data_IF_816370152757
#
_entry.id   IF_816370152757
#
_cell.length_a   1.000
_cell.length_b   1.000
_cell.length_c   1.000
_cell.angle_alpha   90.00
_cell.angle_beta   90.00
_cell.angle_gamma   90.00
#
_symmetry.space_group_name_H-M   'P 1'
#
loop_
_entity.id
_entity.type
_entity.pdbx_description
1 polymer ?
#
# COMPACT_ATOMS: atom_id res chain seq x y z
N UNK A 1 16.55 -8.57 18.57
CA UNK A 1 15.91 -8.74 17.89
C UNK A 1 14.49 -8.48 17.53
N UNK A 2 13.64 -9.07 18.19
CA UNK A 2 12.27 -8.47 18.30
C UNK A 2 11.62 -6.44 18.12
N UNK A 3 12.68 -6.02 18.79
CA UNK A 3 12.27 -4.78 18.56
C UNK A 3 12.69 -4.23 17.29
N UNK A 4 14.07 -4.78 17.00
CA UNK A 4 14.42 -3.71 14.93
C UNK A 4 13.59 -4.64 14.14
N UNK A 5 12.88 -6.12 14.20
CA UNK A 5 11.86 -6.36 13.37
C UNK A 5 10.48 -5.51 13.48
N UNK A 6 9.94 -4.76 14.72
CA UNK A 6 8.80 -4.05 14.49
C UNK A 6 9.57 -2.68 14.04
N UNK A 7 10.55 -2.27 14.31
CA UNK A 7 10.95 -0.83 13.75
C UNK A 7 11.09 -1.00 12.30
N UNK A 8 11.70 -2.04 11.88
CA UNK A 8 11.70 -2.36 10.46
C UNK A 8 10.03 -2.56 9.82
N UNK A 9 9.10 -2.95 10.45
CA UNK A 9 7.77 -3.36 9.47
C UNK A 9 7.07 -2.38 10.16
N UNK A 10 7.18 -1.04 10.69
CA UNK A 10 6.72 0.32 10.76
C UNK A 10 7.37 1.16 9.97
N UNK A 11 8.26 0.89 9.59
CA UNK A 11 9.58 1.68 8.65
C UNK A 11 8.87 1.53 7.12
N UNK A 12 8.53 -0.11 6.72
CA UNK A 12 8.20 -0.08 5.53
C UNK A 12 7.05 0.96 4.75
N UNK A 13 6.41 1.17 5.66
CA UNK A 13 4.73 1.77 4.73
C UNK A 13 5.55 3.29 4.45
N UNK A 14 6.59 4.09 5.24
CA UNK A 14 6.86 5.66 4.99
C UNK A 14 8.04 5.10 4.03
N UNK A 15 8.93 4.14 3.75
CA UNK A 15 9.83 3.75 2.93
C UNK A 15 9.14 3.92 1.69
N UNK A 16 7.76 3.32 1.32
CA UNK A 16 6.95 2.79 0.70
C UNK A 16 6.27 3.98 -0.19
N UNK A 17 5.74 4.51 0.80
CA UNK A 17 5.14 6.36 0.42
C UNK A 17 6.41 7.06 -0.47
N UNK A 18 7.44 6.96 0.09
CA UNK A 18 8.69 8.13 -0.69
C UNK A 18 8.97 7.43 -2.00
N UNK A 19 8.84 5.65 -1.84
CA UNK A 19 8.79 5.08 -3.63
C UNK A 19 7.71 5.64 -4.71
N UNK A 20 6.42 5.63 -4.18
CA UNK A 20 5.49 6.32 -4.58
C UNK A 20 5.55 7.48 -5.15
N UNK A 21 5.92 8.36 -4.15
CA UNK A 21 6.17 10.03 -4.58
C UNK A 21 7.37 10.14 -5.29
N UNK A 22 8.46 8.92 -5.45
CA UNK A 22 9.91 9.59 -6.69
C UNK A 22 8.91 8.81 -7.49
N UNK A 23 8.50 7.89 -7.58
CA UNK A 23 7.96 7.07 -9.04
C UNK A 23 6.78 8.66 -9.66
N UNK A 24 6.35 8.99 -8.91
CA UNK A 24 5.08 9.94 -9.64
C UNK A 24 5.84 11.98 -9.71
N UNK A 25 6.77 11.67 -8.94
CA UNK A 25 7.60 12.95 -9.84
C UNK A 25 8.40 12.71 -10.56
N UNK A 26 9.00 11.81 -11.02
CA UNK A 26 9.67 11.19 -12.36
C UNK A 26 9.32 10.64 -13.70
N UNK A 27 8.05 9.86 -13.31
CA UNK A 27 7.47 9.38 -14.26
C UNK A 27 7.00 10.57 -15.24
N UNK A 28 7.34 10.90 -16.32
CA UNK A 28 6.75 11.47 -17.68
C UNK A 28 5.92 10.27 -18.59
N UNK A 29 5.03 10.66 -18.79
CA UNK A 29 4.03 9.89 -19.79
C UNK A 29 4.10 10.58 -21.10
N UNK A 30 4.86 11.48 -21.47
CA UNK A 30 5.42 12.52 -22.49
C UNK A 30 6.64 11.74 -23.43
N UNK A 31 7.44 11.03 -22.27
CA UNK A 31 8.84 10.33 -22.85
C UNK A 31 8.30 9.13 -23.31
N UNK A 32 7.33 8.20 -22.89
CA UNK A 32 6.38 6.94 -23.20
C UNK A 32 6.18 7.30 -25.01
N UNK A 33 4.93 8.55 -25.04
CA UNK A 33 4.64 8.87 -26.18
C UNK A 33 5.98 9.77 -27.39
N UNK A 34 6.59 9.90 -26.88
CA UNK A 34 8.58 9.97 -28.23
C UNK A 34 8.70 8.75 -28.43
N UNK A 35 8.70 7.36 -27.84
CA UNK A 35 8.65 6.20 -28.07
C UNK A 35 8.00 6.09 -29.12
N UNK A 36 7.17 6.30 -29.38
CA UNK A 36 6.45 6.13 -30.77
C UNK A 36 6.81 5.93 -32.06
N UNK A 37 7.95 7.07 -32.35
CA UNK A 37 8.37 6.72 -33.32
C UNK A 37 8.91 5.72 -33.66
N UNK A 38 9.30 4.93 -32.73
CA UNK A 38 10.32 3.75 -33.07
C UNK A 38 9.95 2.54 -32.23
N UNK A 39 8.79 2.16 -31.44
CA UNK A 39 8.01 1.28 -31.50
C UNK A 39 6.76 1.19 -31.78
N UNK A 40 5.80 -0.03 -31.73
CA UNK A 40 4.48 -0.26 -32.39
C UNK A 40 3.41 0.21 -31.31
N UNK A 41 2.31 0.65 -31.96
CA UNK A 41 1.36 1.24 -31.21
C UNK A 41 0.77 0.04 -30.15
N UNK A 42 0.78 -0.93 -30.59
CA UNK A 42 0.21 -2.37 -29.59
C UNK A 42 1.08 -2.21 -28.27
N UNK A 43 2.90 -1.86 -28.49
CA UNK A 43 3.72 -2.05 -27.51
C UNK A 43 3.53 -0.73 -26.76
N UNK A 44 3.23 0.35 -27.41
CA UNK A 44 2.59 1.32 -26.63
C UNK A 44 1.33 1.38 -25.83
N UNK A 45 0.56 0.69 -26.07
CA UNK A 45 -0.82 0.43 -25.62
C UNK A 45 -0.45 -0.32 -24.74
N UNK A 46 0.43 -1.38 -24.36
CA UNK A 46 0.80 -2.69 -23.80
C UNK A 46 1.12 -1.79 -22.13
N UNK A 47 2.82 -0.96 -22.88
CA UNK A 47 3.16 -0.07 -21.47
C UNK A 47 2.23 0.62 -20.58
N UNK A 48 1.46 1.46 -21.39
CA UNK A 48 0.12 2.78 -20.46
C UNK A 48 -0.66 2.00 -19.90
N UNK A 49 -1.55 0.63 -20.31
CA UNK A 49 -1.91 -0.16 -19.93
C UNK A 49 -1.39 -1.01 -18.72
N UNK A 50 -0.08 -1.13 -18.53
CA UNK A 50 0.67 -1.63 -17.66
C UNK A 50 0.84 -0.69 -16.66
N UNK A 51 1.08 0.67 -17.05
CA UNK A 51 1.47 2.31 -15.92
C UNK A 51 0.34 2.41 -15.13
N UNK A 52 -0.79 2.29 -15.93
CA UNK A 52 -2.12 2.22 -15.13
C UNK A 52 -2.47 1.37 -14.68
N UNK A 53 -2.26 0.04 -14.59
CA UNK A 53 -2.75 -0.95 -13.98
C UNK A 53 -1.93 -1.17 -12.52
N UNK A 54 -1.21 -0.66 -12.37
CA UNK A 54 0.04 -0.18 -11.43
C UNK A 54 -0.67 0.31 -10.33
N UNK A 55 -1.21 1.47 -10.66
CA UNK A 55 -1.85 2.70 -10.20
C UNK A 55 -2.80 1.86 -8.87
N UNK A 56 -3.29 0.74 -9.63
CA UNK A 56 -4.57 0.37 -9.10
C UNK A 56 -4.41 -0.77 -7.87
N UNK A 57 -3.00 -1.32 -8.36
CA UNK A 57 -2.33 -2.00 -7.03
C UNK A 57 -1.27 -1.25 -6.10
N UNK A 58 -0.69 -0.25 -6.23
CA UNK A 58 0.50 0.32 -5.88
C UNK A 58 -0.28 0.90 -4.12
N UNK A 59 -1.84 1.44 -4.02
CA UNK A 59 -2.38 1.95 -2.82
C UNK A 59 -3.06 0.88 -1.84
N UNK A 60 -3.40 -0.13 -2.67
CA UNK A 60 -3.33 -1.49 -2.15
C UNK A 60 -2.18 -2.21 -1.49
N UNK A 61 -1.11 -2.11 -2.02
CA UNK A 61 0.05 -2.59 -0.93
C UNK A 61 0.12 -1.41 -0.19
N UNK A 62 0.38 -0.26 -0.33
CA UNK A 62 0.61 0.49 0.55
C UNK A 62 -0.60 0.25 2.18
N UNK A 63 -1.50 -0.28 1.85
CA UNK A 63 -2.89 -0.39 2.52
C UNK A 63 -2.63 -2.00 3.63
N UNK A 64 -1.43 -2.93 2.56
CA UNK A 64 -1.35 -3.83 3.25
C UNK A 64 0.41 -3.85 4.24
N UNK A 65 0.94 -2.89 3.85
CA UNK A 65 2.32 -2.77 4.54
C UNK A 65 1.58 -2.04 5.89
N UNK A 66 0.58 -1.13 5.55
CA UNK A 66 0.09 -0.37 7.02
C UNK A 66 -0.51 -1.32 8.33
N UNK A 67 -0.97 -2.29 7.38
CA UNK A 67 -1.78 -3.42 8.32
C UNK A 67 -0.75 -3.75 9.08
N UNK A 68 0.46 -4.31 8.21
CA UNK A 68 1.38 -5.16 8.99
C UNK A 68 2.00 -4.30 9.71
N UNK A 69 1.96 -3.03 10.17
CA UNK A 69 2.64 -2.36 10.85
C UNK A 69 2.15 -2.09 12.30
N UNK A 70 0.34 -2.26 11.66
CA UNK A 70 -0.62 -1.81 13.07
C UNK A 70 -0.51 -3.37 13.60
N UNK A 71 -0.37 -4.45 12.97
CA UNK A 71 -0.19 -5.89 13.58
C UNK A 71 1.03 -6.24 14.59
N UNK A 72 1.94 -5.33 14.53
CA UNK A 72 3.02 -5.17 15.59
C UNK A 72 2.74 -4.95 16.91
N UNK A 73 1.57 -3.25 17.28
CA UNK A 73 1.11 -2.92 18.30
C UNK A 73 -0.14 -3.63 18.70
N UNK A 74 -0.63 -5.34 18.22
CA UNK A 74 -1.79 -5.72 19.05
C UNK A 74 -2.22 -6.23 17.64
N UNK A 75 -3.77 -7.29 18.16
CA UNK A 75 -4.09 -8.17 16.90
C UNK A 75 -5.28 -6.79 15.86
N UNK A 76 -5.63 -6.94 15.05
CA UNK A 76 -6.13 -6.27 14.00
C UNK A 76 -7.58 -6.35 14.55
N UNK A 77 -8.27 -5.05 14.43
CA UNK A 77 -9.15 -4.83 14.69
C UNK A 77 -10.36 -3.91 13.83
N UNK A 78 -11.64 -3.35 13.73
CA UNK A 78 -11.84 -2.70 12.92
C UNK A 78 -11.82 -1.70 12.40
N UNK A 79 -11.12 -1.13 13.83
CA UNK A 79 -11.04 0.40 13.92
C UNK A 79 -9.23 0.47 12.59
N UNK A 80 -8.50 -0.22 12.79
CA UNK A 80 -6.88 -0.36 12.79
C UNK A 80 -7.13 -0.36 10.96
N UNK A 81 -8.19 -1.51 10.51
CA UNK A 81 -8.57 -1.54 9.12
C UNK A 81 -9.09 -0.12 8.60
N UNK A 82 -9.94 0.70 9.41
CA UNK A 82 -10.47 1.64 9.11
C UNK A 82 -9.30 2.60 8.64
N UNK A 83 -8.87 3.01 10.09
CA UNK A 83 -7.19 3.83 10.06
C UNK A 83 -6.57 3.54 8.53
N UNK A 84 -5.99 2.15 8.31
CA UNK A 84 -5.27 1.77 7.14
C UNK A 84 -6.36 2.29 5.74
N UNK A 85 -6.96 2.43 5.83
CA UNK A 85 -8.05 2.44 4.65
C UNK A 85 -7.73 4.15 4.22
N UNK A 86 -8.28 4.77 5.44
CA UNK A 86 -8.13 6.44 5.54
C UNK A 86 -6.76 6.90 4.74
N UNK A 87 -5.67 6.31 5.79
CA UNK A 87 -4.23 6.42 5.41
C UNK A 87 -3.89 6.48 4.04
N UNK A 88 -4.36 5.32 3.71
CA UNK A 88 -4.11 4.85 2.42
C UNK A 88 -5.12 5.88 0.85
N UNK A 89 -6.11 5.76 1.30
CA UNK A 89 -7.23 6.99 0.44
C UNK A 89 -6.53 8.77 0.84
N UNK A 90 -6.26 8.96 1.62
CA UNK A 90 -5.53 10.19 1.87
C UNK A 90 -4.09 10.43 1.06
N UNK A 91 -3.40 9.38 0.97
CA UNK A 91 -2.18 9.72 0.45
C UNK A 91 -2.37 9.03 -0.95
N UNK A 92 -3.27 8.28 -1.46
CA UNK A 92 -3.40 8.32 -2.89
C UNK A 92 -4.23 9.63 -3.46
N UNK A 93 -4.63 10.28 -2.83
CA UNK A 93 -5.38 12.09 -3.23
C UNK A 93 -4.31 12.45 -2.97
N UNK A 94 -3.59 12.79 -1.71
CA UNK A 94 -2.35 13.24 -1.88
C UNK A 94 -1.13 13.27 -3.01
N UNK A 95 -1.07 12.20 -3.76
CA UNK A 95 -0.71 11.77 -4.64
C UNK A 95 -0.97 12.76 -6.17
N UNK A 96 -2.37 12.20 -5.60
CA UNK A 96 -3.15 12.83 -7.19
C UNK A 96 -2.35 14.40 -7.17
N UNK A 97 -2.90 15.09 -6.16
CA UNK A 97 -2.94 16.34 -6.02
C UNK A 97 -1.71 16.55 -6.10
N UNK A 98 -0.33 15.99 -5.71
CA UNK A 98 1.06 16.16 -6.25
C UNK A 98 1.25 15.76 -7.63
N UNK A 99 0.42 15.21 -8.39
CA UNK A 99 0.68 14.95 -10.01
C UNK A 99 0.29 16.55 -10.52
N UNK A 100 -0.33 17.54 -10.11
CA UNK A 100 -0.95 19.10 -10.79
C UNK A 100 0.56 19.80 -10.57
N UNK A 101 1.71 19.30 -9.58
CA UNK A 101 3.04 19.91 -10.03
C UNK A 101 3.65 19.48 -10.60
N UNK A 102 3.83 17.95 -11.38
CA UNK A 102 4.66 17.70 -11.90
C UNK A 102 4.55 17.93 -13.62
N UNK A 103 5.27 18.12 -14.29
CA UNK A 103 5.09 18.79 -15.60
C UNK A 103 4.28 17.12 -16.58
N UNK A 104 3.00 17.70 -17.23
CA UNK A 104 2.67 16.78 -18.36
C UNK A 104 2.23 16.15 -17.75
N UNK A 105 1.22 15.90 -15.95
CA UNK A 105 1.20 15.15 -15.25
C UNK A 105 -0.49 16.31 -15.01
N UNK A 106 -1.72 15.09 -15.24
CA UNK A 106 -3.13 15.56 -14.53
C UNK A 106 -3.85 15.31 -13.27
N UNK A 107 -4.65 15.83 -12.44
CA UNK A 107 -5.31 14.95 -11.35
C UNK A 107 -6.32 14.40 -12.14
N UNK A 108 -6.46 13.20 -11.94
CA UNK A 108 -7.21 11.99 -12.31
C UNK A 108 -8.50 11.53 -11.28
N UNK A 109 -9.83 11.91 -11.37
CA UNK A 109 -10.69 11.18 -10.74
C UNK A 109 -11.06 10.02 -10.92
N UNK A 110 -10.56 9.56 -12.09
CA UNK A 110 -10.69 7.99 -12.46
C UNK A 110 -9.86 7.35 -11.87
N UNK A 111 -8.36 7.78 -11.71
CA UNK A 111 -7.44 7.30 -10.61
C UNK A 111 -7.44 6.95 -9.10
N UNK A 112 -8.52 8.10 -8.98
CA UNK A 112 -8.54 7.82 -7.56
C UNK A 112 -9.73 6.87 -7.15
N UNK A 113 -10.78 6.60 -8.11
CA UNK A 113 -11.65 6.08 -8.18
C UNK A 113 -10.55 4.29 -8.29
N UNK A 114 -9.87 4.03 -8.75
CA UNK A 114 -9.16 2.93 -9.05
C UNK A 114 -8.50 2.30 -7.88
N UNK A 115 -7.58 3.53 -7.56
CA UNK A 115 -7.32 3.52 -6.07
C UNK A 115 -8.21 2.75 -5.19
N UNK A 116 -8.98 3.87 -4.71
CA UNK A 116 -10.39 3.44 -3.97
C UNK A 116 -11.05 2.00 -3.95
N UNK A 117 -10.97 1.58 -5.25
CA UNK A 117 -11.23 -0.27 -5.38
C UNK A 117 -10.23 -1.04 -4.81
N UNK A 118 -9.07 -0.81 -5.60
CA UNK A 118 -8.13 -1.61 -5.05
C UNK A 118 -7.93 -1.41 -4.24
N UNK A 119 -7.91 -0.69 -2.78
CA UNK A 119 -7.64 -1.01 -1.42
C UNK A 119 -8.68 -1.28 -0.74
N UNK A 120 -10.08 -1.50 -1.10
CA UNK A 120 -11.04 -2.26 -0.73
C UNK A 120 -11.29 -3.25 -1.42
N UNK A 121 -11.45 -3.74 -1.93
CA UNK A 121 -11.21 -4.82 -2.39
C UNK A 121 -10.06 -5.70 -1.83
N UNK A 122 -8.91 -5.35 -1.56
CA UNK A 122 -7.71 -6.03 -0.44
C UNK A 122 -8.00 -5.97 0.61
N UNK A 123 -8.70 -5.13 1.28
CA UNK A 123 -9.52 -4.33 2.88
C UNK A 123 -10.39 -5.85 3.06
N UNK A 124 -11.22 -5.70 1.79
CA UNK A 124 -12.23 -7.05 1.88
C UNK A 124 -11.69 -8.34 2.40
N UNK A 125 -11.21 -8.42 1.27
CA UNK A 125 -9.98 -10.24 0.87
C UNK A 125 -9.47 -10.51 2.62
N UNK A 126 -8.60 -9.10 3.60
CA UNK A 126 -8.07 -9.46 4.65
C UNK A 126 -8.91 -9.53 5.68
N UNK A 127 -10.21 -8.82 5.79
CA UNK A 127 -11.57 -8.75 6.73
C UNK A 127 -11.76 -10.03 6.69
N UNK A 128 -12.37 -10.77 5.57
CA UNK A 128 -12.79 -12.18 5.65
C UNK A 128 -11.99 -13.21 6.19
N UNK A 129 -10.39 -13.16 5.22
CA UNK A 129 -9.59 -14.35 6.23
C UNK A 129 -9.10 -14.42 7.33
N UNK A 130 -9.29 -12.69 8.02
CA UNK A 130 -8.64 -12.32 9.32
C UNK A 130 -9.72 -12.89 10.01
N UNK A 131 -10.87 -12.38 9.85
CA UNK A 131 -12.10 -12.35 11.01
C UNK A 131 -13.06 -13.68 10.72
N UNK A 132 -13.41 -14.00 9.74
CA UNK A 132 -14.16 -15.03 8.85
C UNK A 132 -13.89 -16.15 9.38
N UNK A 133 -12.46 -16.74 8.79
CA UNK A 133 -11.96 -17.92 7.95
C UNK A 133 -10.40 -18.32 8.99
N UNK A 134 -11.13 -18.67 10.08
CA UNK A 134 -10.11 -18.91 11.62
C UNK A 134 -8.69 -19.57 10.75
N UNK A 135 -9.34 -21.01 9.92
CA UNK A 135 -8.55 -21.72 9.40
C UNK A 135 -7.43 -21.07 8.22
N UNK A 136 -7.71 -20.03 7.70
CA UNK A 136 -7.18 -19.28 6.52
C UNK A 136 -5.62 -19.24 7.13
N UNK A 137 -4.57 -19.25 5.89
CA UNK A 137 -3.17 -19.40 5.78
C UNK A 137 -2.86 -18.00 6.26
N UNK A 138 -3.51 -17.23 5.36
CA UNK A 138 -2.93 -15.52 5.71
C UNK A 138 -3.71 -15.04 7.01
N UNK A 139 -4.81 -15.33 7.38
CA UNK A 139 -5.55 -15.63 8.66
C UNK A 139 -4.57 -15.40 9.52
N UNK A 140 -3.90 -16.34 9.31
CA UNK A 140 -2.63 -17.26 10.44
C UNK A 140 -1.39 -16.73 10.53
N UNK A 141 -0.98 -16.08 9.29
CA UNK A 141 -0.05 -15.49 9.50
C UNK A 141 0.25 -14.20 10.03
N UNK A 142 -1.09 -13.48 9.72
CA UNK A 142 -1.10 -12.03 10.24
C UNK A 142 -1.34 -12.29 12.43
N UNK A 143 -1.71 -13.32 12.08
CA UNK A 143 -2.20 -13.93 14.13
C UNK A 143 -0.76 -13.99 14.59
N UNK A 144 0.36 -14.22 13.90
CA UNK A 144 1.57 -14.84 14.52
C UNK A 144 2.81 -13.70 14.01
N UNK A 145 2.31 -12.38 13.54
CA UNK A 145 3.05 -11.30 13.85
C UNK A 145 2.71 -10.48 14.84
N UNK A 146 1.37 -10.59 15.48
CA UNK A 146 1.24 -9.98 16.13
C UNK A 146 1.39 -10.85 17.69
N UNK A 147 0.82 -12.09 17.63
CA UNK A 147 1.74 -13.00 18.82
C UNK A 147 3.33 -13.12 18.83
N UNK A 148 4.04 -12.75 18.04
CA UNK A 148 5.29 -12.89 18.09
C UNK A 148 5.66 -11.48 18.82
N UNK A 149 5.03 -10.42 18.22
CA UNK A 149 5.26 -9.11 18.83
C UNK A 149 4.89 -8.59 20.23
N UNK A 150 3.54 -9.29 20.92
CA UNK A 150 3.26 -9.43 22.07
C UNK A 150 3.75 -9.79 23.50
N UNK A 151 4.53 -11.13 22.43
CA UNK A 151 5.40 -11.72 23.90
C UNK A 151 6.68 -10.82 24.06
N UNK A 152 6.99 -9.90 23.31
CA UNK A 152 7.92 -9.04 23.46
C UNK A 152 7.56 -7.96 24.37
N UNK A 153 6.22 -7.58 24.56
CA UNK A 153 5.72 -6.09 25.38
C UNK A 153 5.82 -6.88 26.85
N UNK A 154 5.52 -8.73 27.09
CA UNK A 154 5.11 -9.07 28.53
C UNK A 154 6.69 -9.54 28.88
N UNK A 155 8.10 -9.30 27.90
CA UNK A 155 9.25 -9.41 28.80
C UNK A 155 9.83 -8.04 29.43
N UNK A 156 9.71 -6.79 28.32
CA UNK A 156 10.04 -5.99 28.92
C UNK A 156 9.29 -5.15 30.40
N UNK A 157 8.09 -5.38 30.75
CA UNK A 157 7.34 -5.14 31.86
C UNK A 157 7.62 -5.70 33.08
N UNK A 158 8.57 -7.12 33.09
CA UNK A 158 9.00 -7.92 33.85
C UNK A 158 10.40 -7.48 34.65
N UNK A 159 10.94 -6.34 33.84
CA UNK A 159 12.35 -5.82 33.77
C UNK A 159 12.51 -4.39 34.06
N UNK A 160 11.49 -3.82 34.62
CA UNK A 160 11.28 -2.49 34.96
C UNK A 160 11.01 -2.91 36.43
#
# INVERSE_FOLDING_TARGET
MRFIGRFMLTLFPFIYMFLIWQQTSKFDPESVSGLSTVLSDVVILAIGGTLELAHLFEFSILYCLIIMALLCYGYLNKWKETLAIVISLLYGLADEIHQLFVPFRSFSIIDLIKNSIGILVIWYFIHQKYFTKKDSRLGSFFRKITTFFKKEKANTSIKL
#
